data_IF_111887489822
#
_entry.id   IF_111887489822
#
_cell.length_a   1.000
_cell.length_b   1.000
_cell.length_c   1.000
_cell.angle_alpha   90.00
_cell.angle_beta   90.00
_cell.angle_gamma   90.00
#
_symmetry.space_group_name_H-M   'P 1'
#
loop_
_entity.id
_entity.type
_entity.pdbx_description
1 polymer ?
#
# COMPACT_ATOMS: atom_id res chain seq x y z
N UNK A 1 5.15 10.51 30.64
CA UNK A 1 5.64 9.09 30.15
C UNK A 1 5.25 8.08 31.29
N UNK A 2 4.56 7.07 30.18
CA UNK A 2 4.49 6.09 31.44
C UNK A 2 5.64 5.00 31.41
N UNK A 3 5.69 4.16 32.32
CA UNK A 3 6.58 3.14 32.89
C UNK A 3 6.40 2.55 31.69
N UNK A 4 5.43 1.99 30.87
CA UNK A 4 5.60 0.88 29.83
C UNK A 4 4.51 1.80 28.41
N UNK A 5 5.07 1.09 27.41
CA UNK A 5 4.54 2.02 25.83
C UNK A 5 4.38 0.80 25.36
N UNK A 6 2.91 0.75 24.44
CA UNK A 6 3.34 -0.16 23.22
C UNK A 6 4.07 0.01 22.31
N UNK A 7 4.60 -0.99 21.58
CA UNK A 7 5.17 -1.12 20.48
C UNK A 7 4.50 -1.46 18.89
N UNK A 8 4.03 -2.70 19.08
CA UNK A 8 3.15 -3.68 18.37
C UNK A 8 2.99 -4.62 19.02
N UNK A 9 1.46 -4.51 19.13
CA UNK A 9 1.04 -5.48 20.37
C UNK A 9 0.71 -6.51 19.60
N UNK A 10 1.04 -7.87 20.91
CA UNK A 10 1.48 -7.64 22.01
C UNK A 10 2.61 -6.96 23.03
N UNK A 11 3.41 -6.68 22.00
CA UNK A 11 4.68 -6.24 22.65
C UNK A 11 4.90 -4.90 22.96
N UNK A 12 5.48 -4.63 24.44
CA UNK A 12 5.47 -4.10 25.63
C UNK A 12 7.44 -3.19 25.28
N UNK A 13 7.09 -1.78 25.65
CA UNK A 13 8.59 -0.86 26.07
C UNK A 13 8.81 -0.91 27.25
N UNK A 14 9.31 -1.45 27.96
CA UNK A 14 9.53 -0.34 29.37
C UNK A 14 10.43 0.68 28.97
N UNK A 15 10.03 1.89 29.43
CA UNK A 15 10.94 3.35 28.99
C UNK A 15 11.69 3.40 29.93
N UNK A 16 11.94 3.06 30.98
CA UNK A 16 12.86 3.39 31.76
C UNK A 16 14.14 2.65 31.26
N UNK A 17 13.93 1.96 31.29
CA UNK A 17 15.86 0.49 30.73
C UNK A 17 15.29 0.58 28.93
N UNK A 18 14.47 1.17 28.25
CA UNK A 18 14.58 0.58 26.75
C UNK A 18 14.32 -0.79 26.49
N UNK A 19 13.93 -1.75 27.74
CA UNK A 19 13.83 -3.04 27.41
C UNK A 19 12.76 -3.16 26.32
N UNK A 20 12.54 -4.19 25.43
CA UNK A 20 11.43 -4.91 24.85
C UNK A 20 10.90 -5.87 25.70
N UNK A 21 9.93 -6.02 26.18
CA UNK A 21 9.10 -7.22 26.64
C UNK A 21 8.50 -8.05 25.50
N UNK A 22 8.59 -8.98 25.51
CA UNK A 22 7.57 -9.92 24.54
C UNK A 22 6.39 -10.04 25.28
N UNK A 23 5.11 -10.29 24.66
CA UNK A 23 3.96 -11.49 25.19
C UNK A 23 4.39 -13.23 25.56
N UNK A 24 5.42 -12.69 26.87
CA UNK A 24 5.47 -14.44 27.04
C UNK A 24 5.18 -14.70 28.65
N UNK A 25 4.07 -15.49 29.02
CA UNK A 25 3.93 -15.51 30.52
C UNK A 25 4.79 -15.89 31.75
N UNK A 26 6.19 -16.35 30.72
CA UNK A 26 7.51 -17.01 31.35
C UNK A 26 8.46 -16.15 31.65
N UNK A 27 8.33 -14.96 31.10
CA UNK A 27 8.92 -13.98 31.29
C UNK A 27 8.96 -12.92 32.32
N UNK A 28 9.67 -12.36 33.14
CA UNK A 28 9.44 -11.75 34.57
C UNK A 28 8.96 -10.30 34.07
N UNK A 29 9.68 -9.99 33.04
CA UNK A 29 9.02 -8.15 32.70
C UNK A 29 7.71 -8.33 32.36
N UNK A 30 7.50 -9.49 31.67
CA UNK A 30 6.10 -9.31 31.23
C UNK A 30 5.32 -9.98 32.61
N UNK A 31 5.45 -10.71 33.62
CA UNK A 31 4.51 -10.76 34.61
C UNK A 31 4.46 -8.98 35.13
N UNK A 32 5.63 -8.76 36.03
CA UNK A 32 5.43 -7.14 35.66
C UNK A 32 4.64 -6.10 35.10
N UNK A 33 4.89 -6.39 34.18
CA UNK A 33 3.58 -5.64 33.52
C UNK A 33 2.33 -5.55 33.54
N UNK A 34 1.85 -6.81 33.49
CA UNK A 34 0.48 -7.66 33.92
C UNK A 34 0.64 -7.20 35.16
N UNK A 35 0.83 -7.19 36.05
CA UNK A 35 1.01 -6.86 37.93
C UNK A 35 1.06 -5.19 37.72
N UNK A 36 1.40 -5.00 37.08
CA UNK A 36 1.22 -3.26 37.08
C UNK A 36 -0.14 -2.83 36.11
N UNK A 37 -0.56 -3.28 34.87
CA UNK A 37 -2.13 -2.82 34.55
C UNK A 37 -3.07 -3.69 35.44
N UNK A 38 -2.72 -3.93 36.68
CA UNK A 38 -4.31 -4.34 37.50
C UNK A 38 -4.01 -3.18 38.43
N UNK A 39 -3.62 -2.05 38.51
CA UNK A 39 -4.02 -0.60 39.15
C UNK A 39 -4.75 0.05 37.67
N UNK A 40 -6.13 0.50 38.20
CA UNK A 40 -6.83 1.06 37.05
C UNK A 40 -5.87 2.53 36.89
N UNK A 41 -5.79 3.33 37.77
CA UNK A 41 -4.71 4.37 36.91
C UNK A 41 -3.45 4.19 36.72
N UNK A 42 -3.22 3.11 35.84
CA UNK A 42 -2.24 2.61 35.17
C UNK A 42 -2.27 2.51 33.65
N UNK A 43 -2.40 3.01 32.95
CA UNK A 43 -1.90 2.88 31.59
C UNK A 43 -0.75 3.30 30.56
N UNK A 44 -0.65 2.41 29.53
CA UNK A 44 0.59 2.58 28.90
C UNK A 44 0.41 3.13 28.13
N UNK A 45 1.75 3.78 27.26
CA UNK A 45 1.58 5.33 26.98
C UNK A 45 1.39 4.21 25.27
N UNK A 46 0.58 5.18 24.40
CA UNK A 46 -0.06 4.18 22.94
C UNK A 46 1.36 3.95 22.11
N UNK A 47 1.13 2.89 21.13
CA UNK A 47 2.15 2.76 19.90
C UNK A 47 2.05 3.97 19.22
N UNK A 48 3.25 4.64 18.93
CA UNK A 48 3.46 5.21 17.76
C UNK A 48 2.68 5.57 16.77
N UNK A 49 1.74 6.71 16.21
CA UNK A 49 1.10 6.62 15.44
C UNK A 49 2.11 6.54 13.82
N UNK A 50 1.28 5.53 13.24
CA UNK A 50 1.91 4.98 12.15
C UNK A 50 1.64 6.50 11.33
N UNK A 51 3.25 6.96 10.92
CA UNK A 51 3.44 8.49 10.04
C UNK A 51 3.20 7.75 8.55
N UNK A 52 1.80 7.37 7.52
CA UNK A 52 2.09 7.51 6.84
C UNK A 52 2.99 8.73 5.68
N UNK A 53 3.29 8.14 4.52
CA UNK A 53 4.33 8.82 3.64
C UNK A 53 3.37 8.84 2.43
N UNK A 54 3.80 9.88 1.50
CA UNK A 54 3.56 9.73 0.04
C UNK A 54 4.44 8.48 -0.46
N UNK A 55 5.33 7.92 0.11
CA UNK A 55 6.26 6.86 -1.07
C UNK A 55 5.57 5.78 -0.30
N UNK A 56 5.02 5.59 0.68
CA UNK A 56 3.92 4.39 0.80
C UNK A 56 2.99 3.74 0.49
N UNK A 57 2.49 5.46 -0.55
CA UNK A 57 1.45 5.22 -1.33
C UNK A 57 1.08 5.21 -2.85
N UNK A 58 2.72 5.75 -3.06
CA UNK A 58 2.98 5.06 -4.82
C UNK A 58 3.49 3.69 -4.36
N UNK A 59 4.16 3.25 -3.33
CA UNK A 59 4.52 1.45 -3.01
C UNK A 59 3.57 0.66 -3.50
N UNK A 60 2.52 1.09 -2.58
CA UNK A 60 1.00 0.47 -2.67
C UNK A 60 0.46 0.65 -4.46
N UNK A 61 0.78 1.63 -4.68
CA UNK A 61 -0.09 2.02 -6.43
C UNK A 61 0.49 1.18 -7.60
N UNK A 62 1.72 1.39 -7.11
CA UNK A 62 2.94 0.33 -7.97
C UNK A 62 2.27 -1.12 -7.79
N UNK A 63 2.25 -1.29 -6.81
CA UNK A 63 1.79 -3.03 -6.29
C UNK A 63 0.49 -3.48 -6.94
N UNK A 64 -0.32 -2.64 -7.17
CA UNK A 64 -1.44 -2.59 -7.82
C UNK A 64 -1.27 -2.76 -8.95
N UNK A 65 -0.54 -2.10 -9.67
CA UNK A 65 -0.56 -1.91 -11.28
C UNK A 65 0.04 -3.25 -11.52
N UNK A 66 0.94 -3.83 -10.94
CA UNK A 66 1.84 -5.23 -11.14
C UNK A 66 1.22 -6.13 -10.60
N UNK A 67 0.37 -6.31 -9.86
CA UNK A 67 -0.61 -7.01 -9.73
C UNK A 67 -1.94 -7.30 -10.88
N UNK A 68 -2.00 -6.62 -11.80
CA UNK A 68 -3.17 -6.42 -12.73
C UNK A 68 -2.20 -6.44 -13.97
N UNK A 69 -1.12 -5.85 -14.15
CA UNK A 69 -0.18 -5.62 -15.13
C UNK A 69 0.92 -5.56 -15.01
N UNK A 70 1.68 -7.17 -15.12
CA UNK A 70 2.94 -7.37 -14.63
C UNK A 70 4.36 -6.24 -15.23
N UNK A 71 5.37 -5.93 -15.14
CA UNK A 71 6.25 -5.35 -15.66
C UNK A 71 6.29 -5.54 -17.75
N UNK A 72 6.29 -7.38 -17.88
CA UNK A 72 6.54 -8.04 -19.15
C UNK A 72 4.87 -7.58 -20.06
N UNK A 73 4.19 -7.77 -19.07
CA UNK A 73 2.68 -7.38 -19.99
C UNK A 73 2.71 -5.76 -20.44
N UNK A 74 3.20 -5.19 -19.39
CA UNK A 74 3.18 -3.45 -19.62
C UNK A 74 4.13 -3.06 -21.15
N UNK A 75 5.27 -3.96 -20.97
CA UNK A 75 6.03 -3.64 -22.13
C UNK A 75 5.38 -4.11 -23.47
N UNK A 76 4.98 -5.25 -23.46
CA UNK A 76 4.29 -5.91 -24.52
C UNK A 76 2.83 -5.14 -24.93
N UNK A 77 2.25 -4.48 -24.44
CA UNK A 77 1.18 -3.92 -24.50
C UNK A 77 1.83 -2.63 -25.77
N UNK A 78 3.11 -1.98 -25.00
CA UNK A 78 3.80 -1.17 -25.51
C UNK A 78 4.28 -1.01 -26.93
N UNK A 79 5.26 -2.52 -26.89
CA UNK A 79 5.08 -2.48 -28.01
C UNK A 79 4.14 -3.25 -29.50
N UNK A 80 3.41 -3.57 -28.77
CA UNK A 80 1.86 -3.74 -29.85
C UNK A 80 1.62 -2.39 -30.19
N UNK A 81 1.44 -1.72 -29.36
CA UNK A 81 1.18 -0.22 -29.66
C UNK A 81 1.36 0.23 -30.38
N UNK A 82 3.16 0.56 -30.45
CA UNK A 82 3.74 0.68 -31.54
C UNK A 82 3.69 0.16 -33.09
N UNK A 83 3.38 -1.12 -33.05
CA UNK A 83 3.22 -1.86 -34.19
C UNK A 83 1.94 -1.60 -34.51
N UNK A 84 0.93 -1.28 -33.90
CA UNK A 84 -0.10 -1.00 -34.68
C UNK A 84 -0.18 0.19 -35.53
N UNK A 85 0.43 1.39 -34.35
CA UNK A 85 0.54 2.58 -34.96
C UNK A 85 1.09 2.21 -36.07
N UNK A 86 1.90 1.90 -36.53
CA UNK A 86 2.58 2.03 -37.62
C UNK A 86 1.81 0.85 -39.11
N UNK A 87 1.37 -0.32 -38.98
CA UNK A 87 0.36 -0.33 -39.18
C UNK A 87 -0.63 0.62 -39.97
N UNK A 88 -1.42 1.22 -38.90
CA UNK A 88 -2.29 2.38 -39.54
C UNK A 88 -1.48 3.55 -40.39
N UNK A 89 -0.72 3.77 -40.02
CA UNK A 89 0.21 4.83 -41.00
C UNK A 89 0.95 4.18 -42.57
N UNK A 90 0.82 3.01 -42.70
CA UNK A 90 0.98 2.16 -44.06
C UNK A 90 0.02 2.04 -44.93
N UNK A 91 -1.54 1.65 -44.24
CA UNK A 91 -2.70 0.96 -44.75
C UNK A 91 -3.86 2.01 -44.67
N UNK A 92 -3.91 3.50 -43.53
CA UNK A 92 -4.77 4.58 -43.29
C UNK A 92 -5.27 4.44 -42.59
N UNK A 93 -6.00 3.26 -42.37
CA UNK A 93 -6.74 2.83 -40.70
C UNK A 93 -6.77 1.39 -40.08
N UNK A 94 -6.81 1.13 -39.05
CA UNK A 94 -7.12 -0.12 -38.33
C UNK A 94 -8.12 -0.51 -39.11
N UNK A 95 -8.35 -1.92 -39.09
CA UNK A 95 -8.65 -3.41 -39.10
C UNK A 95 -9.79 -3.56 -38.53
N UNK A 96 -11.07 -3.76 -37.92
CA UNK A 96 -12.06 -3.57 -36.76
C UNK A 96 -11.06 -4.39 -35.75
N UNK A 97 -10.49 -5.73 -35.77
CA UNK A 97 -9.33 -6.52 -35.06
C UNK A 97 -8.57 -5.58 -34.40
N UNK A 98 -7.60 -5.39 -35.28
CA UNK A 98 -6.50 -4.04 -34.66
C UNK A 98 -7.53 -3.03 -33.65
N UNK A 99 -8.71 -2.19 -34.13
CA UNK A 99 -9.23 -1.49 -33.56
C UNK A 99 -9.40 -2.22 -32.06
N UNK A 100 -10.23 -3.12 -32.02
CA UNK A 100 -10.59 -4.06 -30.80
C UNK A 100 -9.14 -3.94 -29.87
N UNK A 101 -7.68 -4.79 -30.56
CA UNK A 101 -6.14 -4.70 -29.51
C UNK A 101 -5.96 -3.27 -28.91
N UNK A 102 -6.47 -2.24 -30.01
CA UNK A 102 -6.31 -0.84 -29.17
C UNK A 102 -6.85 -0.45 -28.36
N UNK A 103 -8.30 -0.64 -28.40
CA UNK A 103 -9.36 -0.65 -27.60
C UNK A 103 -8.82 -1.14 -26.04
N UNK A 104 -8.71 -2.50 -26.35
CA UNK A 104 -8.07 -3.20 -24.51
C UNK A 104 -6.47 -2.55 -24.66
N UNK A 105 -5.59 -2.28 -24.97
CA UNK A 105 -4.41 -1.93 -24.97
C UNK A 105 -5.16 -0.42 -24.12
N UNK A 106 -5.87 0.68 -24.76
CA UNK A 106 -6.16 1.84 -24.05
C UNK A 106 -6.55 1.45 -22.84
N UNK A 107 -7.92 0.47 -22.85
CA UNK A 107 -8.48 0.21 -21.46
C UNK A 107 -7.65 -0.22 -20.20
N UNK A 108 -6.49 -1.01 -20.92
CA UNK A 108 -5.44 -1.28 -19.56
C UNK A 108 -4.68 -0.14 -19.17
N UNK A 109 -4.26 0.99 -20.41
CA UNK A 109 -3.45 2.28 -19.85
C UNK A 109 -4.22 2.92 -18.99
N UNK A 110 -5.74 3.42 -19.62
CA UNK A 110 -6.95 4.20 -18.73
C UNK A 110 -7.36 3.59 -17.40
N UNK A 111 -7.11 2.28 -16.78
CA UNK A 111 -7.01 1.44 -15.73
C UNK A 111 -5.46 2.15 -14.69
N UNK A 112 -4.82 1.84 -15.47
CA UNK A 112 -3.32 2.44 -15.21
C UNK A 112 -3.18 3.78 -14.60
N UNK A 113 -3.85 4.71 -15.87
CA UNK A 113 -3.44 6.02 -15.21
C UNK A 113 -5.06 6.30 -13.52
N UNK A 114 -6.04 5.51 -13.95
CA UNK A 114 -6.91 5.86 -13.18
C UNK A 114 -5.96 5.51 -11.25
N UNK A 115 -5.32 4.21 -11.13
CA UNK A 115 -4.80 4.12 -9.94
C UNK A 115 -3.54 5.50 -9.77
N UNK A 116 -2.77 5.58 -10.83
CA UNK A 116 -2.10 7.23 -10.14
C UNK A 116 -2.76 7.95 -10.08
N UNK A 117 -3.98 8.39 -10.33
CA UNK A 117 -4.54 9.81 -9.93
C UNK A 117 -5.14 9.47 -8.74
N UNK A 118 -5.23 8.10 -8.22
CA UNK A 118 -5.85 7.83 -6.62
C UNK A 118 -4.85 8.16 -5.97
N UNK A 119 -3.07 7.59 -6.75
CA UNK A 119 -2.38 7.66 -5.63
C UNK A 119 -2.01 9.48 -5.32
N UNK A 120 -1.91 10.04 -6.58
CA UNK A 120 -1.81 11.75 -6.57
C UNK A 120 -3.08 12.47 -5.21
N UNK A 121 -4.05 11.84 -5.24
CA UNK A 121 -5.36 12.32 -4.64
C UNK A 121 -4.90 12.12 -3.02
N UNK A 122 -4.13 10.69 -2.56
CA UNK A 122 -3.63 10.05 -1.28
C UNK A 122 -2.44 10.98 -0.77
N UNK A 123 -1.90 11.45 -1.73
CA UNK A 123 -0.47 12.01 -1.33
C UNK A 123 -0.78 13.02 -0.75
N UNK A 124 -2.53 13.96 -0.85
CA UNK A 124 -2.26 15.28 -0.08
C UNK A 124 -2.90 15.09 1.07
N UNK A 125 -3.50 13.91 1.50
CA UNK A 125 -4.26 13.90 2.38
C UNK A 125 -3.77 12.59 3.40
N UNK A 126 -2.97 11.96 2.87
CA UNK A 126 -2.00 10.71 3.83
C UNK A 126 -2.80 10.31 5.09
N UNK A 127 -3.87 8.94 4.09
CA UNK A 127 -4.75 8.50 5.27
C UNK A 127 -4.38 7.23 5.87
N UNK A 128 -4.48 7.05 7.41
CA UNK A 128 -3.88 6.30 7.74
C UNK A 128 -3.98 4.58 7.16
N UNK A 129 -5.54 4.17 6.42
CA UNK A 129 -5.82 2.88 6.15
C UNK A 129 -6.12 3.49 4.29
N UNK A 130 -4.91 3.91 3.90
CA UNK A 130 -4.21 4.19 2.19
C UNK A 130 -3.92 2.77 1.72
N UNK A 131 -4.60 1.56 2.20
CA UNK A 131 -4.29 0.35 1.44
C UNK A 131 -5.97 0.00 1.27
N UNK A 132 -6.99 0.85 1.74
CA UNK A 132 -8.30 0.43 1.54
C UNK A 132 -8.65 0.50 0.01
N UNK A 133 -9.50 -0.45 0.03
CA UNK A 133 -9.69 -0.83 -1.84
C UNK A 133 -10.85 0.29 -1.91
N UNK A 134 -11.69 1.12 -0.85
CA UNK A 134 -12.38 2.12 -1.41
C UNK A 134 -11.80 3.30 -1.60
N UNK A 135 -10.63 3.17 -1.47
CA UNK A 135 -9.48 4.68 -2.70
C UNK A 135 -9.14 4.25 -3.61
N UNK A 136 -9.43 2.83 -4.28
CA UNK A 136 -8.61 2.62 -5.39
C UNK A 136 -9.70 1.93 -6.59
N UNK A 137 -9.37 2.35 -8.05
CA UNK A 137 -10.24 1.94 -9.15
C UNK A 137 -10.51 0.06 -9.13
N UNK A 138 -12.15 -0.06 -9.08
CA UNK A 138 -11.69 -1.72 -9.34
C UNK A 138 -10.43 -2.55 -10.16
N UNK A 139 -10.85 -3.43 -9.29
CA UNK A 139 -9.94 -4.68 -10.31
C UNK A 139 -10.65 -4.91 -11.41
#
# INVERSE_FOLDING_TARGET
>A
MSKYKIINAPNILNTETGAQIPNDPANADWQEYQEWLTDPANTPDPADAVVVTADMIKTEARRRILEKYPEWKQANLTARMVELNKIRASVGSWTAGEQMEVDAIQSAWDWVKSVRSASDALELILPVDYQDNSYWPAF
#
